data_IF_229486768359
#
_entry.id   IF_229486768359
#
_cell.length_a   1.000
_cell.length_b   1.000
_cell.length_c   1.000
_cell.angle_alpha   90.00
_cell.angle_beta   90.00
_cell.angle_gamma   90.00
#
_symmetry.space_group_name_H-M   'P 1'
#
loop_
_entity.id
_entity.type
_entity.pdbx_description
1 polymer ?
#
# COMPACT_ATOMS: atom_id res chain seq x y z
N UNK A 1 22.29 9.08 -1.32
CA UNK A 1 21.15 8.93 -0.11
C UNK A 1 20.16 10.36 0.02
N UNK A 2 18.98 9.57 0.04
CA UNK A 2 17.37 10.07 -0.06
C UNK A 2 17.87 11.12 0.65
N UNK A 3 17.19 12.45 0.09
CA UNK A 3 17.11 13.50 1.56
C UNK A 3 15.22 13.33 2.38
N UNK A 4 14.45 12.61 1.62
CA UNK A 4 13.12 12.22 2.10
C UNK A 4 13.16 11.48 3.00
N UNK A 5 13.69 10.37 2.98
CA UNK A 5 13.45 9.08 3.84
C UNK A 5 14.53 8.72 4.49
N UNK A 6 15.62 9.77 4.69
CA UNK A 6 17.42 9.36 4.83
C UNK A 6 17.37 8.04 4.73
N UNK A 7 17.81 7.15 3.78
CA UNK A 7 17.90 6.08 3.00
C UNK A 7 18.45 5.76 1.96
N UNK A 8 19.62 4.58 1.41
CA UNK A 8 19.65 4.64 0.39
C UNK A 8 19.08 3.71 -0.41
N UNK A 9 18.58 4.41 -1.73
CA UNK A 9 17.83 3.28 -2.66
C UNK A 9 18.77 3.03 -3.50
N UNK A 10 18.58 1.99 -4.10
CA UNK A 10 19.07 0.84 -5.59
C UNK A 10 18.32 1.42 -6.62
N UNK A 11 18.67 1.99 -7.79
CA UNK A 11 17.93 1.22 -9.49
C UNK A 11 18.07 -0.06 -9.22
N UNK A 12 17.36 -0.60 -9.78
CA UNK A 12 16.59 -1.92 -10.15
C UNK A 12 15.96 -2.22 -11.72
N UNK A 13 16.20 -3.06 -12.37
CA UNK A 13 15.42 -3.64 -13.08
C UNK A 13 14.06 -4.00 -12.94
N UNK A 14 12.99 -3.79 -13.37
CA UNK A 14 11.53 -4.94 -13.21
C UNK A 14 11.69 -6.26 -12.87
N UNK A 15 10.93 -6.70 -12.24
CA UNK A 15 10.93 -7.92 -11.79
C UNK A 15 9.75 -8.81 -12.41
N UNK A 16 9.30 -9.63 -12.74
CA UNK A 16 8.00 -10.41 -12.87
C UNK A 16 6.98 -9.86 -11.72
N UNK A 17 6.02 -9.41 -12.22
CA UNK A 17 4.78 -8.99 -11.24
C UNK A 17 4.98 -7.78 -10.88
N UNK A 18 6.21 -6.95 -10.49
CA UNK A 18 6.86 -6.04 -9.60
C UNK A 18 7.58 -4.91 -9.93
N UNK A 19 7.60 -3.86 -10.68
CA UNK A 19 6.30 -3.34 -11.66
C UNK A 19 6.13 -4.67 -12.44
N UNK A 20 5.17 -4.43 -13.37
CA UNK A 20 4.47 -5.16 -14.60
C UNK A 20 5.72 -4.66 -15.48
N UNK A 21 6.48 -5.70 -16.46
CA UNK A 21 6.81 -5.50 -17.18
C UNK A 21 6.72 -4.37 -18.49
N UNK A 22 5.77 -4.51 -18.66
CA UNK A 22 4.72 -3.65 -19.63
C UNK A 22 4.39 -2.34 -19.05
N UNK A 23 4.61 -2.11 -17.89
CA UNK A 23 4.52 -0.60 -17.65
C UNK A 23 5.42 0.17 -17.57
N UNK A 24 7.18 0.37 -17.09
CA UNK A 24 8.06 0.71 -16.64
C UNK A 24 8.80 1.23 -17.69
N UNK A 25 9.52 2.73 -17.71
CA UNK A 25 11.00 3.48 -17.95
C UNK A 25 11.68 3.13 -16.93
N UNK A 26 11.48 3.29 -15.34
CA UNK A 26 12.78 2.83 -14.69
C UNK A 26 11.77 2.70 -13.46
N UNK A 27 12.72 1.94 -12.58
CA UNK A 27 12.49 1.27 -11.01
C UNK A 27 12.96 1.82 -9.79
N UNK A 28 12.89 2.17 -8.93
CA UNK A 28 13.93 2.03 -7.70
C UNK A 28 13.37 1.94 -5.87
N UNK A 29 14.47 0.98 -5.35
CA UNK A 29 13.73 0.50 -4.45
C UNK A 29 14.90 0.26 -3.17
N UNK A 30 13.85 0.84 -2.15
CA UNK A 30 14.77 0.61 -0.59
C UNK A 30 14.97 -0.51 0.41
N UNK A 31 16.04 -1.07 0.41
CA UNK A 31 15.83 -1.78 0.95
C UNK A 31 16.05 -2.32 2.88
N UNK A 32 16.82 -1.23 3.10
CA UNK A 32 16.45 -0.88 4.43
C UNK A 32 14.85 -0.27 5.02
N UNK A 33 14.51 -1.59 5.00
CA UNK A 33 12.46 -1.38 5.63
C UNK A 33 12.65 0.09 7.15
N UNK A 34 13.32 -0.01 7.70
CA UNK A 34 12.87 1.10 9.02
C UNK A 34 12.29 2.48 8.71
N UNK A 35 13.14 3.30 7.78
CA UNK A 35 12.46 4.74 7.56
C UNK A 35 11.42 5.08 6.16
N UNK A 36 11.95 3.56 5.63
CA UNK A 36 11.10 3.81 4.15
C UNK A 36 9.69 2.54 3.58
N UNK A 37 9.49 2.34 5.41
CA UNK A 37 8.42 1.17 5.47
C UNK A 37 7.09 1.74 4.26
N UNK A 38 7.08 3.40 4.27
CA UNK A 38 6.02 4.05 3.91
C UNK A 38 5.75 4.48 2.28
N UNK A 39 7.60 4.29 1.70
CA UNK A 39 7.70 4.65 0.65
C UNK A 39 9.40 3.79 0.24
N UNK A 40 8.86 2.44 -0.11
CA UNK A 40 9.53 1.12 0.12
C UNK A 40 9.98 1.20 -2.00
N UNK A 41 8.98 1.07 -2.81
CA UNK A 41 9.57 0.85 -4.17
C UNK A 41 8.45 2.55 -5.02
N UNK A 42 9.73 2.62 -5.98
CA UNK A 42 8.95 3.76 -6.59
C UNK A 42 9.51 3.71 -7.99
N UNK A 43 8.12 3.58 -9.01
CA UNK A 43 8.30 3.63 -10.18
C UNK A 43 8.01 4.25 -11.00
N UNK A 44 8.52 4.49 -12.42
CA UNK A 44 7.74 5.44 -13.60
C UNK A 44 6.77 4.71 -14.74
N UNK A 45 5.93 5.15 -15.11
CA UNK A 45 5.57 4.48 -16.24
C UNK A 45 6.06 5.04 -17.53
N UNK A 46 5.49 4.62 -18.83
CA UNK A 46 5.71 5.50 -20.18
C UNK A 46 4.98 6.48 -20.43
N UNK A 47 3.99 6.72 -19.46
CA UNK A 47 3.30 7.51 -19.43
C UNK A 47 3.73 9.07 -18.61
N UNK A 48 4.37 8.99 -17.99
CA UNK A 48 5.38 9.76 -17.29
C UNK A 48 4.61 9.92 -15.87
N UNK A 49 3.86 9.34 -15.00
CA UNK A 49 3.22 9.30 -14.15
C UNK A 49 4.72 8.41 -13.02
N UNK A 50 4.36 8.93 -11.66
CA UNK A 50 5.78 8.20 -10.85
C UNK A 50 4.43 7.51 -10.00
N UNK A 51 4.67 6.41 -9.31
CA UNK A 51 4.04 5.96 -8.50
C UNK A 51 5.16 5.11 -6.94
N UNK A 52 4.26 5.48 -5.89
CA UNK A 52 5.24 4.90 -4.77
C UNK A 52 4.54 3.99 -4.13
N UNK A 53 4.92 3.21 -3.07
CA UNK A 53 4.34 2.26 -2.65
C UNK A 53 5.38 1.93 -1.27
N UNK A 54 4.08 1.44 -0.26
CA UNK A 54 4.64 1.02 0.97
C UNK A 54 5.32 0.05 0.92
N UNK A 55 6.22 -0.87 2.29
CA UNK A 55 5.75 -2.24 2.49
C UNK A 55 4.20 -2.88 2.86
N UNK A 56 3.77 -3.90 2.59
CA UNK A 56 2.54 -4.28 2.99
C UNK A 56 2.42 -3.77 4.55
N UNK A 57 0.82 -3.30 4.76
CA UNK A 57 0.19 -3.27 5.77
C UNK A 57 -0.43 -4.51 6.80
N UNK A 58 -0.21 -5.73 5.93
CA UNK A 58 -1.14 -6.93 6.32
C UNK A 58 -1.55 -7.76 5.24
N UNK A 59 -1.79 -8.59 5.36
CA UNK A 59 -2.37 -9.38 4.58
C UNK A 59 -4.01 -10.20 5.12
N UNK A 60 -4.61 -10.43 4.18
CA UNK A 60 -6.12 -11.16 4.99
C UNK A 60 -6.30 -12.00 5.73
N UNK A 61 -5.11 -13.17 5.37
CA UNK A 61 -5.26 -14.54 5.86
C UNK A 61 -4.81 -14.19 7.43
N UNK A 62 -3.59 -13.14 7.19
CA UNK A 62 -2.67 -13.23 8.92
C UNK A 62 -4.33 -12.48 9.63
N UNK A 63 -4.83 -11.44 9.37
CA UNK A 63 -5.87 -10.93 9.91
C UNK A 63 -7.15 -11.50 10.28
N UNK A 64 -7.36 -12.49 9.56
CA UNK A 64 -8.59 -13.60 10.02
C UNK A 64 -8.02 -14.36 10.83
N UNK A 65 -6.93 -14.98 10.38
CA UNK A 65 -6.44 -16.03 11.76
C UNK A 65 -6.23 -14.83 13.07
N UNK A 66 -5.59 -14.13 13.23
CA UNK A 66 -5.51 -13.12 14.06
C UNK A 66 -6.87 -13.22 14.95
N UNK A 67 -7.91 -13.04 14.65
CA UNK A 67 -9.10 -12.57 15.02
C UNK A 67 -10.09 -13.64 14.68
N UNK A 68 -10.20 -14.43 14.64
CA UNK A 68 -10.85 -15.86 14.02
C UNK A 68 -9.96 -17.33 14.09
N UNK A 69 -8.73 -17.01 14.45
CA UNK A 69 -8.09 -18.53 14.75
C UNK A 69 -7.90 -19.14 13.48
N UNK A 70 -7.26 -20.45 13.65
CA UNK A 70 -7.02 -20.70 12.73
C UNK A 70 -8.00 -21.69 11.64
N UNK A 71 -9.26 -22.30 12.12
CA UNK A 71 -10.05 -22.36 11.62
C UNK A 71 -10.68 -21.39 10.68
N UNK A 72 -10.69 -20.13 10.62
CA UNK A 72 -11.17 -19.11 10.13
C UNK A 72 -10.13 -18.80 9.18
N UNK A 73 -8.78 -18.75 9.54
CA UNK A 73 -7.82 -18.44 8.29
C UNK A 73 -7.73 -19.70 7.15
N UNK A 74 -8.33 -21.18 8.08
CA UNK A 74 -8.21 -22.26 6.27
C UNK A 74 -9.66 -21.69 5.84
N UNK A 75 -10.83 -21.12 6.22
CA UNK A 75 -12.03 -20.86 5.77
C UNK A 75 -11.55 -19.70 4.92
N UNK A 76 -11.19 -18.76 5.16
CA UNK A 76 -10.40 -17.66 4.50
C UNK A 76 -9.27 -17.73 3.25
N UNK A 77 -8.62 -19.00 3.01
CA UNK A 77 -7.18 -19.55 2.03
C UNK A 77 -8.33 -20.11 1.21
N UNK A 78 -9.62 -20.82 1.63
CA UNK A 78 -10.59 -21.41 0.26
C UNK A 78 -11.41 -20.23 -0.87
N UNK A 79 -11.09 -19.05 0.03
CA UNK A 79 -11.78 -17.57 -0.79
C UNK A 79 -10.83 -17.44 -2.34
N UNK A 80 -11.72 -16.77 -3.44
CA UNK A 80 -10.88 -16.19 -4.50
C UNK A 80 -10.84 -15.12 -4.07
N UNK A 81 -10.02 -14.81 -4.11
CA UNK A 81 -9.35 -12.93 -4.08
C UNK A 81 -8.91 -12.29 -5.20
N UNK A 82 -9.09 -13.32 -6.49
CA UNK A 82 -8.62 -12.12 -7.32
C UNK A 82 -9.85 -11.65 -8.13
N UNK A 83 -10.94 -11.75 -7.75
CA UNK A 83 -12.49 -10.40 -7.57
C UNK A 83 -12.30 -9.93 -6.03
N UNK A 84 -11.29 -8.69 -6.02
CA UNK A 84 -11.33 -8.58 -4.80
C UNK A 84 -12.81 -7.76 -4.39
N UNK A 85 -13.48 -6.83 -5.18
CA UNK A 85 -14.68 -6.29 -4.91
C UNK A 85 -16.15 -7.45 -4.65
N UNK A 86 -15.46 -8.58 -5.48
CA UNK A 86 -16.66 -9.77 -4.92
C UNK A 86 -16.43 -10.20 -3.74
N UNK A 87 -14.68 -10.89 -3.41
CA UNK A 87 -14.81 -11.28 -2.39
C UNK A 87 -14.59 -10.24 -0.77
N UNK A 88 -15.18 -8.81 -0.82
CA UNK A 88 -14.69 -7.89 -0.06
C UNK A 88 -16.47 -8.15 0.95
N UNK A 89 -17.35 -8.66 -0.21
CA UNK A 89 -19.04 -8.95 0.27
C UNK A 89 -18.73 -10.09 0.82
N UNK A 90 -17.75 -11.34 0.97
CA UNK A 90 -18.05 -12.67 1.62
C UNK A 90 -17.14 -12.39 2.56
N UNK A 91 -16.14 -11.45 2.68
CA UNK A 91 -15.13 -11.00 4.31
C UNK A 91 -16.28 -10.28 5.01
N UNK A 92 -17.30 -9.22 4.63
CA UNK A 92 -18.21 -8.38 5.48
C UNK A 92 -19.07 -9.93 6.44
N UNK A 93 -19.58 -10.75 5.56
CA UNK A 93 -20.74 -11.69 5.99
C UNK A 93 -19.60 -12.61 7.06
N UNK A 94 -18.72 -13.30 7.19
CA UNK A 94 -18.00 -14.04 7.48
C UNK A 94 -16.75 -13.68 8.40
N UNK A 95 -16.20 -12.82 7.81
CA UNK A 95 -15.07 -12.32 8.61
C UNK A 95 -15.47 -10.92 9.17
N UNK A 96 -16.85 -10.13 9.91
CA UNK A 96 -16.53 -8.65 9.83
C UNK A 96 -15.75 -7.61 10.11
N UNK A 97 -14.95 -8.29 11.31
CA UNK A 97 -14.02 -7.47 12.23
C UNK A 97 -12.74 -7.15 10.89
N UNK A 98 -12.11 -7.98 9.96
CA UNK A 98 -11.23 -7.64 9.06
C UNK A 98 -11.94 -7.10 8.12
N UNK A 99 -13.14 -6.85 7.90
CA UNK A 99 -13.92 -6.16 6.80
C UNK A 99 -13.77 -4.81 7.31
N UNK A 100 -14.01 -4.43 8.83
CA UNK A 100 -13.99 -3.30 9.39
C UNK A 100 -12.94 -2.47 9.56
N UNK A 101 -12.30 -3.52 9.82
CA UNK A 101 -10.70 -3.07 9.99
C UNK A 101 -10.00 -2.41 8.37
N UNK A 102 -10.43 -3.41 7.49
CA UNK A 102 -9.90 -2.73 5.78
C UNK A 102 -10.78 -1.43 5.38
N UNK A 103 -11.38 -1.61 5.93
CA UNK A 103 -12.88 -0.44 5.92
C UNK A 103 -12.17 1.42 6.65
N UNK A 104 -11.59 1.13 7.97
CA UNK A 104 -10.98 1.84 8.66
C UNK A 104 -9.75 2.28 8.42
N UNK A 105 -9.01 1.21 7.72
CA UNK A 105 -7.88 1.49 6.94
C UNK A 105 -7.67 2.49 5.95
N UNK A 106 -8.40 2.66 4.63
CA UNK A 106 -9.12 2.63 3.58
C UNK A 106 -9.56 4.40 4.48
N UNK A 107 -10.30 4.53 5.56
CA UNK A 107 -11.07 5.91 5.49
C UNK A 107 -9.74 6.80 6.21
N UNK A 108 -8.72 6.25 7.28
CA UNK A 108 -7.85 6.63 7.58
C UNK A 108 -6.88 7.46 6.12
N UNK A 109 -6.85 6.33 5.04
CA UNK A 109 -5.91 6.76 3.81
C UNK A 109 -6.70 7.92 3.38
N UNK A 110 -8.19 7.67 2.80
CA UNK A 110 -8.73 8.99 2.28
C UNK A 110 -8.97 10.39 2.93
N UNK A 111 -8.77 10.13 4.41
CA UNK A 111 -8.15 11.30 4.72
C UNK A 111 -7.32 12.59 5.29
N UNK A 112 -6.44 11.35 4.97
CA UNK A 112 -4.73 12.29 4.67
C UNK A 112 -4.78 12.40 3.03
N UNK A 113 -5.49 11.28 2.36
CA UNK A 113 -5.01 11.95 0.50
C UNK A 113 -6.10 13.00 0.10
N UNK A 114 -7.45 13.55 1.23
CA UNK A 114 -8.20 14.45 1.06
C UNK A 114 -7.33 15.89 1.73
N UNK A 115 -6.76 15.42 2.81
CA UNK A 115 -5.65 16.67 3.76
C UNK A 115 -4.74 17.16 2.50
N UNK A 116 -4.34 16.19 2.08
CA UNK A 116 -2.68 16.72 1.34
C UNK A 116 -2.89 16.90 -0.24
N UNK A 117 -4.51 16.91 -0.87
CA UNK A 117 -4.81 17.01 -2.34
C UNK A 117 -3.62 15.54 -2.64
N UNK A 118 -3.49 14.55 -2.90
CA UNK A 118 -2.70 13.77 -3.62
C UNK A 118 -3.40 12.76 -3.84
N UNK A 119 -3.35 11.89 -4.70
CA UNK A 119 -3.48 10.19 -5.24
C UNK A 119 -3.13 8.96 -4.08
N UNK A 120 -3.43 9.30 -3.12
CA UNK A 120 -3.18 7.74 -1.93
C UNK A 120 -4.25 7.17 -1.99
N UNK A 121 -4.36 5.68 -1.91
CA UNK A 121 -5.33 4.75 -1.77
C UNK A 121 -4.35 3.23 -1.23
N UNK A 122 -5.42 2.32 -1.18
CA UNK A 122 -4.80 0.84 -0.81
C UNK A 122 -5.15 0.17 -2.12
N UNK A 123 -4.07 -0.18 -2.26
CA UNK A 123 -3.55 -1.37 -3.51
C UNK A 123 -3.83 -2.40 -2.71
N UNK A 124 -4.81 -3.09 -3.48
CA UNK A 124 -5.00 -5.22 -2.69
C UNK A 124 -3.56 -5.88 -4.20
N UNK A 125 -2.82 -6.81 -3.45
CA UNK A 125 -2.33 -7.25 -4.17
C UNK A 125 -2.88 -8.80 -3.89
N UNK A 126 -3.46 -9.23 -5.21
CA UNK A 126 -4.64 -10.47 -4.44
C UNK A 126 -4.54 -11.62 -5.24
N UNK A 127 -3.94 -12.55 -4.68
CA UNK A 127 -4.01 -13.96 -5.23
C UNK A 127 -4.97 -15.06 -4.87
N UNK A 128 -5.02 -15.95 -5.28
CA UNK A 128 -5.83 -17.30 -4.28
C UNK A 128 -5.23 -17.62 -2.94
N UNK A 129 -6.37 -17.55 -2.10
CA UNK A 129 -6.41 -17.81 -0.61
C UNK A 129 -5.75 -16.08 0.29
N UNK A 130 -5.61 -15.42 -0.61
CA UNK A 130 -5.07 -14.26 0.39
C UNK A 130 -5.26 -12.76 -0.80
N UNK A 131 -5.37 -11.36 -0.42
CA UNK A 131 -5.15 -10.35 -0.93
C UNK A 131 -4.06 -9.56 0.68
N UNK A 132 -2.89 -8.91 -0.43
CA UNK A 132 -2.04 -8.35 0.05
C UNK A 132 -1.89 -7.17 0.62
N UNK A 133 -2.06 -6.39 1.07
CA UNK A 133 -2.29 -5.03 1.35
C UNK A 133 -1.06 -4.10 1.13
N UNK A 134 -1.20 -2.92 0.62
CA UNK A 134 -0.32 -1.42 0.50
C UNK A 134 -0.98 -0.03 0.88
N UNK A 135 0.36 0.50 0.64
CA UNK A 135 -0.54 1.85 0.52
C UNK A 135 0.21 2.54 -1.15
N UNK A 136 -0.36 2.89 -1.27
CA UNK A 136 0.07 3.61 -2.94
C UNK A 136 -0.45 5.10 -3.54
N UNK A 137 0.44 5.65 -3.58
CA UNK A 137 0.30 7.14 -4.38
C UNK A 137 0.74 6.94 -5.59
N UNK A 138 0.17 7.67 -6.63
CA UNK A 138 0.57 8.01 -7.84
C UNK A 138 0.44 9.37 -7.97
N UNK A 139 1.32 9.69 -8.97
CA UNK A 139 2.07 11.53 -8.95
C UNK A 139 2.04 11.51 -10.64
N UNK A 140 0.93 12.35 -10.99
CA UNK A 140 1.11 12.89 -12.60
C UNK A 140 2.20 13.47 -12.81
N UNK A 141 2.92 12.88 -13.30
CA UNK A 141 4.65 13.78 -13.43
C UNK A 141 4.91 14.04 -14.86
N UNK A 142 3.88 13.72 -15.97
CA UNK A 142 4.21 14.45 -17.39
C UNK A 142 4.12 15.71 -17.48
N UNK A 143 5.13 17.05 -18.36
CA UNK A 143 5.36 17.97 -18.75
C UNK A 143 6.19 18.46 -17.33
N UNK A 144 6.37 18.30 -16.17
CA UNK A 144 6.57 19.13 -14.91
C UNK A 144 8.41 18.99 -15.09
N UNK A 145 8.48 19.71 -15.13
CA UNK A 145 10.21 20.18 -14.17
C UNK A 145 10.80 19.82 -13.18
N UNK A 146 11.63 19.39 -13.30
CA UNK A 146 12.48 18.32 -12.11
C UNK A 146 12.40 18.72 -10.55
N UNK A 147 12.06 20.20 -10.63
CA UNK A 147 12.28 21.06 -9.50
C UNK A 147 10.38 20.66 -8.89
N UNK A 148 9.44 20.62 -9.58
CA UNK A 148 8.04 20.33 -9.69
C UNK A 148 8.31 19.14 -9.48
N UNK A 149 8.64 18.13 -10.00
CA UNK A 149 8.54 16.34 -9.50
C UNK A 149 9.27 16.35 -8.31
N UNK A 150 10.32 16.69 -7.86
CA UNK A 150 10.71 16.38 -6.47
C UNK A 150 9.89 17.28 -5.36
N UNK A 151 9.27 18.04 -5.32
CA UNK A 151 8.54 18.82 -4.57
C UNK A 151 6.91 17.56 -4.49
N UNK A 152 6.45 17.33 -5.74
CA UNK A 152 5.52 16.46 -5.76
C UNK A 152 5.29 15.25 -5.20
N UNK A 153 7.02 14.13 -5.39
CA UNK A 153 7.57 13.12 -4.78
C UNK A 153 7.30 13.46 -3.28
N UNK A 154 7.92 14.78 -2.76
CA UNK A 154 7.98 15.38 -1.66
C UNK A 154 6.86 14.85 -0.86
N UNK A 155 5.55 15.74 -1.28
CA UNK A 155 4.49 15.86 -0.61
C UNK A 155 3.53 14.48 -0.85
N UNK A 156 4.05 14.08 -1.71
CA UNK A 156 3.11 12.50 -1.45
C UNK A 156 3.90 11.22 -0.63
N UNK A 157 5.22 11.49 -0.50
CA UNK A 157 6.31 10.56 0.60
C UNK A 157 5.31 11.37 1.67
N UNK A 158 5.22 12.38 2.38
CA UNK A 158 4.78 13.22 3.75
C UNK A 158 3.54 13.06 3.69
N UNK A 159 2.89 12.64 3.47
CA UNK A 159 0.98 11.94 3.42
C UNK A 159 0.96 10.20 3.27
N UNK A 160 1.84 9.52 2.69
CA UNK A 160 2.35 7.63 2.88
C UNK A 160 2.89 7.82 4.21
N UNK A 161 3.41 8.58 4.32
CA UNK A 161 4.21 8.62 5.80
C UNK A 161 3.01 9.01 7.44
N UNK A 162 2.14 10.20 7.04
CA UNK A 162 1.27 10.05 7.74
C UNK A 162 0.12 9.36 8.04
N UNK A 163 -0.14 8.97 6.55
CA UNK A 163 -1.24 7.74 6.87
C UNK A 163 -0.63 6.17 7.47
N UNK A 164 0.67 5.79 6.91
CA UNK A 164 1.21 4.68 7.78
C UNK A 164 1.08 4.68 9.34
N UNK A 165 1.74 5.93 9.88
CA UNK A 165 1.50 6.25 11.37
C UNK A 165 0.46 6.70 11.72
N UNK A 166 -0.81 6.73 11.05
CA UNK A 166 -2.15 6.69 11.54
C UNK A 166 -2.88 5.25 11.76
N UNK A 167 -2.49 4.59 10.54
CA UNK A 167 -3.07 3.15 10.83
C UNK A 167 -2.42 2.53 11.75
N UNK A 168 -0.33 2.28 12.25
CA UNK A 168 -0.43 2.26 13.05
C UNK A 168 -0.64 2.41 14.29
N UNK A 169 -1.07 3.43 14.86
CA UNK A 169 -1.70 4.55 15.78
C UNK A 169 -3.09 3.49 15.94
N UNK A 170 -3.76 3.55 15.01
CA UNK A 170 -5.15 2.70 14.85
C UNK A 170 -5.14 1.19 15.61
N UNK A 171 -4.39 -0.19 14.66
CA UNK A 171 -3.92 -0.92 14.87
C UNK A 171 -3.53 -1.29 16.05
N UNK A 172 -2.64 -0.10 16.59
CA UNK A 172 -2.04 -0.47 18.43
C UNK A 172 -3.13 -0.14 19.32
N UNK A 173 -4.28 0.53 19.23
CA UNK A 173 -5.19 0.84 19.86
C UNK A 173 -6.30 -0.51 20.30
N UNK A 174 -6.80 -0.69 18.83
CA UNK A 174 -7.43 -1.61 18.55
C UNK A 174 -7.35 -3.23 18.89
N UNK A 175 -5.38 -3.44 18.99
CA UNK A 175 -5.05 -5.07 20.02
C UNK A 175 -5.00 -4.45 21.40
N UNK A 176 -5.76 -3.29 22.15
CA UNK A 176 -5.20 -3.15 23.69
C UNK A 176 -7.21 -3.42 23.95
N UNK A 177 -8.41 -3.06 22.92
CA UNK A 177 -9.50 -2.87 23.42
C UNK A 177 -9.84 -4.69 23.52
#
# INVERSE_FOLDING_TARGET
MSKLTRAKYEIRSGVPNFPPEDHEGWFVFAPKLGKTAYARKTWGDKEGNVFIESMYLGDTGQWVETEYGERGAIAAFELDYSDFDAVRKILAEKFPLVEESLRDHEKIVAQVASKHKVDLRMRYDTRKGGATVYLHAKIEAKGLDSKSKIDKIRLNVGAMKEAWRNIERYEAKRRRS
#
